data_IF_580607546549
#
_entry.id   IF_580607546549
#
_cell.length_a   1.000
_cell.length_b   1.000
_cell.length_c   1.000
_cell.angle_alpha   90.00
_cell.angle_beta   90.00
_cell.angle_gamma   90.00
#
_symmetry.space_group_name_H-M   'P 1'
#
loop_
_entity.id
_entity.type
_entity.pdbx_description
1 polymer ?
#
# COMPACT_ATOMS: atom_id res chain seq x y z
N UNK A 1 3.55 -13.01 4.63
CA UNK A 1 3.75 -12.74 3.62
C UNK A 1 2.24 -13.17 2.82
N UNK A 2 2.56 -15.13 2.85
CA UNK A 2 1.09 -15.11 2.41
C UNK A 2 -0.24 -15.00 2.35
N UNK A 3 -0.54 -14.08 3.73
CA UNK A 3 -1.74 -13.86 4.01
C UNK A 3 -1.99 -12.10 3.47
N UNK A 4 -0.85 -11.44 2.92
CA UNK A 4 -0.68 -10.66 2.42
C UNK A 4 -0.69 -10.79 0.79
N UNK A 5 -0.47 -11.56 0.19
CA UNK A 5 -0.26 -12.46 -1.05
C UNK A 5 -2.04 -12.78 -1.41
N UNK A 6 -2.60 -13.57 -0.29
CA UNK A 6 -4.19 -13.64 -0.25
C UNK A 6 -4.93 -12.57 -0.25
N UNK A 7 -4.97 -11.46 0.39
CA UNK A 7 -5.79 -10.67 0.11
C UNK A 7 -5.34 -9.71 -0.78
N UNK A 8 -4.07 -10.07 -2.40
CA UNK A 8 -3.71 -9.81 -3.28
C UNK A 8 -5.45 -10.45 -4.31
N UNK A 9 -5.24 -11.86 -4.33
CA UNK A 9 -5.94 -12.23 -5.41
C UNK A 9 -7.66 -12.43 -4.72
N UNK A 10 -7.97 -11.62 -3.31
CA UNK A 10 -9.33 -11.68 -3.79
C UNK A 10 -9.86 -10.13 -4.98
N UNK A 11 -8.37 -9.51 -5.43
CA UNK A 11 -8.74 -8.72 -6.50
C UNK A 11 -9.58 -8.96 -7.39
N UNK A 12 -10.55 -8.81 -7.74
CA UNK A 12 -11.82 -9.37 -9.16
C UNK A 12 -10.89 -8.66 -10.41
N UNK A 13 -10.52 -7.46 -10.13
CA UNK A 13 -9.92 -6.54 -11.27
C UNK A 13 -8.65 -6.73 -11.31
N UNK A 14 -7.89 -7.16 -12.23
CA UNK A 14 -6.58 -7.08 -12.64
C UNK A 14 -5.66 -5.68 -13.50
N UNK A 15 -6.53 -4.79 -13.72
CA UNK A 15 -5.66 -3.62 -13.74
C UNK A 15 -5.90 -2.81 -12.05
N UNK A 16 -6.70 -2.50 -11.82
CA UNK A 16 -7.04 -2.70 -10.27
C UNK A 16 -5.77 -2.74 -9.61
N UNK A 17 -5.43 -3.99 -9.36
CA UNK A 17 -4.69 -4.80 -8.99
C UNK A 17 -2.94 -4.17 -9.67
N UNK A 18 -2.72 -3.93 -10.48
CA UNK A 18 -1.76 -3.33 -11.62
C UNK A 18 -1.34 -2.07 -10.61
N UNK A 19 -2.68 -0.95 -10.58
CA UNK A 19 -2.24 0.04 -10.08
C UNK A 19 -2.36 0.22 -8.82
N UNK A 20 -2.60 -0.33 -7.44
CA UNK A 20 -2.01 -0.45 -6.33
C UNK A 20 -0.77 -1.36 -6.11
N UNK A 21 -0.38 -2.07 -6.78
CA UNK A 21 1.06 -2.97 -6.74
C UNK A 21 1.93 -1.80 -7.28
N UNK A 22 1.26 -1.08 -8.40
CA UNK A 22 2.33 -0.28 -8.64
C UNK A 22 2.78 0.99 -7.66
N UNK A 23 1.47 1.52 -7.05
CA UNK A 23 2.08 3.00 -5.96
C UNK A 23 2.52 2.49 -4.83
N UNK A 24 2.25 0.83 -4.35
CA UNK A 24 2.60 0.67 -3.30
C UNK A 24 4.32 0.03 -3.53
N UNK A 25 5.19 -0.01 -4.61
CA UNK A 25 6.35 -0.02 -5.27
C UNK A 25 6.65 1.33 -4.88
N UNK A 26 6.42 2.01 -5.47
CA UNK A 26 6.89 3.81 -5.12
C UNK A 26 6.95 4.00 -4.05
N UNK A 27 6.22 3.44 -2.71
CA UNK A 27 6.11 3.77 -1.35
C UNK A 27 7.30 2.61 -0.97
N UNK A 28 7.33 1.59 -1.34
CA UNK A 28 8.71 0.67 -0.94
C UNK A 28 10.03 0.95 -1.46
N UNK A 29 10.12 1.62 -2.48
CA UNK A 29 11.16 2.24 -2.96
C UNK A 29 11.66 3.81 -2.49
N UNK A 30 10.89 4.56 -2.25
CA UNK A 30 11.10 5.75 -1.17
C UNK A 30 11.64 4.83 0.10
N UNK A 31 11.21 4.57 0.62
CA UNK A 31 12.00 3.73 1.83
C UNK A 31 13.49 3.41 1.55
N UNK A 32 13.30 2.50 0.82
CA UNK A 32 14.98 1.61 0.11
C UNK A 32 15.53 2.68 -0.01
N UNK A 33 15.62 3.79 -0.94
CA UNK A 33 15.95 4.97 -1.22
C UNK A 33 16.48 5.38 0.01
N UNK A 34 15.96 5.92 0.50
CA UNK A 34 16.75 6.38 2.08
C UNK A 34 15.97 6.03 3.46
N UNK A 35 16.15 5.00 3.88
CA UNK A 35 15.67 4.25 4.71
C UNK A 35 15.48 5.43 6.20
N UNK A 36 16.20 6.17 6.86
CA UNK A 36 16.43 6.98 7.47
C UNK A 36 15.02 8.12 7.60
N UNK A 37 15.14 8.21 6.65
CA UNK A 37 14.04 9.76 6.32
C UNK A 37 12.22 9.51 6.86
N UNK A 38 12.30 9.98 7.50
CA UNK A 38 10.86 9.51 8.48
C UNK A 38 9.43 9.90 7.27
N UNK A 39 9.76 10.69 6.34
CA UNK A 39 8.87 11.56 5.55
C UNK A 39 8.07 10.08 4.83
N UNK A 40 8.62 8.80 4.50
CA UNK A 40 8.88 7.70 3.52
C UNK A 40 7.81 7.11 3.82
N UNK A 41 7.97 6.50 5.44
CA UNK A 41 7.67 5.72 6.32
C UNK A 41 6.05 6.36 6.80
N UNK A 42 5.32 7.78 6.06
CA UNK A 42 4.50 8.14 6.82
C UNK A 42 3.31 8.39 5.76
N UNK A 43 2.14 8.18 5.62
CA UNK A 43 1.11 8.23 4.25
C UNK A 43 0.31 8.75 4.71
N UNK A 44 -0.46 10.03 4.33
CA UNK A 44 -1.56 11.00 4.82
C UNK A 44 -2.71 9.89 3.86
N UNK A 45 -3.74 9.56 4.71
CA UNK A 45 -4.95 9.35 4.22
C UNK A 45 -6.31 10.22 3.23
N UNK A 46 -5.22 11.56 4.00
CA UNK A 46 -5.89 12.83 3.00
C UNK A 46 -5.17 12.55 1.19
N UNK A 47 -3.74 11.93 1.24
CA UNK A 47 -3.54 11.93 0.17
C UNK A 47 -4.08 11.75 -1.35
N UNK A 48 -4.63 12.01 -2.48
CA UNK A 48 -5.60 11.45 -3.04
C UNK A 48 -5.56 10.68 -3.69
N UNK A 49 -3.99 10.47 -4.22
CA UNK A 49 -3.46 9.10 -5.02
C UNK A 49 -3.74 7.99 -4.27
N UNK A 50 -3.09 8.18 -2.89
CA UNK A 50 -3.47 7.06 -1.77
C UNK A 50 -4.65 6.64 -1.50
N UNK A 51 -5.89 7.81 -1.51
CA UNK A 51 -7.09 7.20 -0.85
C UNK A 51 -7.74 6.70 -1.86
N UNK A 52 -7.82 7.24 -3.63
CA UNK A 52 -8.47 6.59 -4.37
C UNK A 52 -7.69 5.43 -5.16
N UNK A 53 -6.32 5.37 -4.54
CA UNK A 53 -6.10 3.73 -5.42
C UNK A 53 -5.60 2.77 -4.22
N UNK A 54 -5.91 2.98 -2.75
CA UNK A 54 -5.58 1.96 -1.99
C UNK A 54 -6.43 2.29 -0.86
N UNK A 55 -7.03 3.49 0.07
CA UNK A 55 -7.63 3.37 1.12
C UNK A 55 -8.95 3.11 0.73
N UNK A 56 -9.60 3.48 -0.61
CA UNK A 56 -10.84 2.80 -0.69
C UNK A 56 -10.73 1.25 -1.15
N UNK A 57 -9.79 0.86 -1.01
CA UNK A 57 -9.77 -0.84 -1.21
C UNK A 57 -9.17 -1.95 -0.12
N UNK A 58 -10.62 -2.62 0.58
CA UNK A 58 -9.71 -3.13 1.98
C UNK A 58 -8.83 -4.13 1.91
N UNK A 59 -8.86 -5.09 0.55
CA UNK A 59 -7.63 -5.62 0.33
C UNK A 59 -6.29 -4.97 -0.01
N UNK A 60 -6.64 -4.12 -0.79
CA UNK A 60 -5.06 -3.14 -0.62
C UNK A 60 -4.55 -2.52 1.39
N UNK A 61 -5.25 -2.25 1.56
CA UNK A 61 -5.08 -2.29 3.15
C UNK A 61 -4.86 -3.07 4.05
N UNK A 62 -5.08 -4.48 3.63
CA UNK A 62 -5.31 -5.63 4.39
C UNK A 62 -3.45 -6.05 3.75
N UNK A 63 -3.10 -5.88 2.67
CA UNK A 63 -1.96 -5.98 2.08
C UNK A 63 -1.02 -4.94 2.80
N UNK A 64 -0.97 -3.43 2.57
CA UNK A 64 -0.06 -2.97 3.75
C UNK A 64 0.24 -3.81 5.35
N UNK A 65 -0.97 -3.48 5.68
CA UNK A 65 -1.17 -4.05 7.24
C UNK A 65 -0.40 -5.14 7.13
N UNK A 66 -0.37 -6.10 6.38
CA UNK A 66 -0.03 -7.69 6.44
C UNK A 66 1.63 -7.32 5.88
N UNK A 67 2.01 -6.00 5.09
CA UNK A 67 3.46 -5.82 4.67
C UNK A 67 4.54 -5.16 5.72
N UNK A 68 4.08 -4.62 7.12
CA UNK A 68 3.85 -4.41 8.07
C UNK A 68 3.58 -2.82 8.53
N UNK A 69 2.88 -1.58 7.56
CA UNK A 69 2.34 -0.50 7.99
C UNK A 69 1.12 -0.63 8.99
N UNK A 70 1.20 -0.13 9.60
CA UNK A 70 0.14 0.41 10.57
C UNK A 70 -0.90 1.64 10.00
N UNK A 71 -1.94 1.73 10.94
CA UNK A 71 -2.57 2.48 10.65
C UNK A 71 -2.30 3.38 12.33
N UNK A 72 -2.11 4.77 12.13
CA UNK A 72 -2.02 5.60 12.93
C UNK A 72 -2.84 6.23 13.06
N UNK A 73 -3.72 6.71 14.18
CA UNK A 73 -4.96 7.71 14.86
C UNK A 73 -4.06 8.75 15.22
#
# INVERSE_FOLDING_TARGET
MEAALEALRSFSDTDQVKNVLSLMQVYVNNIVKDPVNPKYRKIRITNPKFNAVIWQLEEARTFLLFSGFEQVH
#
